data_IF_443356790406
#
_entry.id   IF_443356790406
#
_cell.length_a   1.000
_cell.length_b   1.000
_cell.length_c   1.000
_cell.angle_alpha   90.00
_cell.angle_beta   90.00
_cell.angle_gamma   90.00
#
_symmetry.space_group_name_H-M   'P 1'
#
loop_
_entity.id
_entity.type
_entity.pdbx_description
1 polymer ?
#
# COMPACT_ATOMS: atom_id res chain seq x y z
N UNK A 1 39.85 -34.92 24.34
CA UNK A 1 38.01 -34.57 23.76
C UNK A 1 38.36 -33.70 23.87
N UNK A 2 37.94 -32.64 23.16
CA UNK A 2 37.39 -31.03 23.98
C UNK A 2 36.10 -30.74 23.48
N UNK A 3 35.52 -30.08 24.70
CA UNK A 3 34.01 -30.00 24.49
C UNK A 3 33.67 -28.60 23.93
N UNK A 4 32.49 -28.80 23.29
CA UNK A 4 31.41 -27.40 22.79
C UNK A 4 30.01 -27.38 23.28
N UNK A 5 30.05 -27.06 24.74
CA UNK A 5 28.79 -26.62 24.86
C UNK A 5 28.62 -25.15 24.48
N UNK A 6 27.84 -25.02 23.17
CA UNK A 6 27.62 -23.51 23.04
C UNK A 6 26.25 -22.89 23.75
N UNK A 7 26.36 -22.15 24.81
CA UNK A 7 25.09 -21.77 25.29
C UNK A 7 24.61 -21.13 24.66
N UNK A 8 22.71 -21.71 24.43
CA UNK A 8 22.48 -20.64 23.49
C UNK A 8 22.03 -19.15 24.65
N UNK A 9 22.05 -18.29 24.41
CA UNK A 9 21.69 -16.69 25.17
C UNK A 9 20.26 -16.87 24.63
N UNK A 10 19.07 -17.50 25.72
CA UNK A 10 17.78 -17.59 25.32
C UNK A 10 17.13 -16.02 25.53
N UNK A 11 18.46 -14.77 26.24
CA UNK A 11 17.82 -14.27 26.46
C UNK A 11 17.73 -12.66 25.80
N UNK A 12 18.16 -12.95 24.38
CA UNK A 12 18.00 -11.70 23.39
C UNK A 12 16.39 -11.67 23.17
N UNK A 13 15.87 -10.37 23.32
CA UNK A 13 14.62 -10.17 23.20
C UNK A 13 14.42 -9.77 21.55
N UNK A 14 13.54 -11.09 21.22
CA UNK A 14 13.13 -11.18 19.54
C UNK A 14 13.04 -9.60 19.75
N UNK A 15 13.34 -8.59 18.08
CA UNK A 15 13.28 -7.33 18.24
C UNK A 15 11.80 -7.21 18.38
N UNK A 16 10.80 -6.94 19.27
CA UNK A 16 9.59 -6.40 19.13
C UNK A 16 9.49 -4.77 17.48
N UNK A 17 9.35 -5.42 16.83
CA UNK A 17 8.72 -4.31 15.76
C UNK A 17 7.68 -3.88 16.32
N UNK A 18 7.58 -2.76 17.39
CA UNK A 18 6.87 -1.60 17.52
C UNK A 18 6.01 -1.56 16.51
N UNK A 19 5.07 -1.87 15.86
CA UNK A 19 3.60 -1.29 14.89
C UNK A 19 3.43 -0.44 15.37
N UNK A 20 4.28 1.19 15.89
CA UNK A 20 3.63 2.06 16.52
C UNK A 20 2.60 2.61 15.14
N UNK A 21 1.36 1.98 15.10
CA UNK A 21 0.33 2.73 14.43
C UNK A 21 0.13 3.94 15.13
N UNK A 22 -0.05 5.21 14.42
CA UNK A 22 0.14 6.34 15.27
C UNK A 22 -1.22 6.93 15.01
N UNK A 23 -2.39 7.10 16.33
CA UNK A 23 -3.69 7.29 16.41
C UNK A 23 -3.96 8.66 16.51
N UNK A 24 -4.79 9.42 16.21
CA UNK A 24 -4.93 10.69 15.86
C UNK A 24 -5.08 11.57 17.13
N UNK A 25 -3.85 12.82 16.89
CA UNK A 25 -3.41 13.65 17.79
C UNK A 25 -2.03 13.61 18.13
N UNK A 26 -1.53 12.34 17.68
CA UNK A 26 0.29 12.50 17.83
C UNK A 26 0.84 12.71 16.13
N UNK A 27 2.17 13.62 16.54
CA UNK A 27 3.12 13.84 15.30
C UNK A 27 3.79 12.22 14.85
N UNK A 28 3.49 11.90 13.74
CA UNK A 28 4.19 10.79 13.17
C UNK A 28 5.14 11.00 12.36
N UNK A 29 6.25 10.38 12.86
CA UNK A 29 7.87 10.93 12.38
C UNK A 29 7.95 9.21 12.24
N UNK A 30 8.43 9.11 10.82
CA UNK A 30 9.03 7.66 10.29
C UNK A 30 10.51 8.01 9.93
N UNK A 31 11.39 6.99 10.63
CA UNK A 31 12.74 7.08 10.07
C UNK A 31 13.30 6.68 9.12
N UNK A 32 13.82 7.87 8.40
CA UNK A 32 14.58 7.97 6.91
C UNK A 32 13.66 9.02 6.76
N UNK A 33 12.73 9.50 6.86
CA UNK A 33 11.62 10.38 6.29
C UNK A 33 11.38 11.70 7.11
N UNK A 34 11.74 11.79 8.27
CA UNK A 34 10.90 12.50 9.28
C UNK A 34 9.62 12.88 9.36
N UNK A 35 9.76 13.60 9.71
CA UNK A 35 8.00 14.06 10.38
C UNK A 35 6.98 14.16 8.86
N UNK A 36 5.81 13.50 8.94
CA UNK A 36 4.31 13.43 8.54
C UNK A 36 3.89 14.88 8.42
N UNK A 37 4.00 15.42 7.31
CA UNK A 37 2.78 16.65 7.29
C UNK A 37 1.87 16.63 6.53
N UNK A 38 1.80 15.57 5.86
CA UNK A 38 0.29 15.40 4.63
C UNK A 38 -0.07 13.47 5.46
N UNK A 39 -1.62 13.97 5.44
CA UNK A 39 -2.13 12.64 5.73
C UNK A 39 -3.50 12.98 4.61
N UNK A 40 -3.53 11.64 3.60
CA UNK A 40 -5.32 11.10 2.77
C UNK A 40 -5.23 9.83 3.57
N UNK A 41 -6.61 9.44 3.08
CA UNK A 41 -7.39 8.31 3.42
C UNK A 41 -8.75 8.28 2.40
N UNK A 42 -8.76 7.27 2.20
CA UNK A 42 -10.52 6.44 1.30
C UNK A 42 -10.33 5.21 1.39
N UNK A 43 -11.79 5.37 1.01
CA UNK A 43 -12.57 4.18 1.13
C UNK A 43 -12.08 3.44 -0.44
N UNK A 44 -12.05 2.33 -0.69
CA UNK A 44 -12.22 1.63 -2.15
C UNK A 44 -13.35 1.05 -2.05
N UNK A 45 -14.10 1.36 -3.50
CA UNK A 45 -15.38 0.31 -3.77
C UNK A 45 -14.89 -0.32 -5.60
N UNK A 46 -15.57 -1.49 -5.39
CA UNK A 46 -15.44 -2.15 -6.60
C UNK A 46 -16.41 -1.35 -7.66
N UNK A 47 -16.10 -1.45 -8.41
CA UNK A 47 -16.53 -0.82 -10.03
C UNK A 47 -17.43 -1.70 -10.72
N UNK A 48 -18.81 -1.57 -11.30
CA UNK A 48 -19.50 -2.62 -12.09
C UNK A 48 -20.22 -3.31 -10.93
N UNK A 49 -19.49 -4.74 -11.74
CA UNK A 49 -20.13 -5.85 -10.90
C UNK A 49 -18.86 -6.62 -9.74
N UNK A 50 -18.04 -5.39 -10.09
CA UNK A 50 -16.72 -6.10 -9.30
C UNK A 50 -17.05 -6.01 -7.56
N UNK A 51 -16.72 -6.87 -6.92
CA UNK A 51 -16.81 -7.19 -5.53
C UNK A 51 -15.49 -6.53 -4.85
N UNK A 52 -15.47 -5.08 -4.87
CA UNK A 52 -14.04 -5.19 -3.66
C UNK A 52 -14.38 -3.92 -3.09
N UNK A 53 -13.94 -4.20 -1.71
CA UNK A 53 -13.79 -2.81 -0.43
C UNK A 53 -12.59 -2.98 -0.05
N UNK A 54 -12.05 -1.66 0.31
CA UNK A 54 -10.83 -1.79 0.81
C UNK A 54 -10.46 -0.22 1.66
N UNK A 55 -9.22 0.16 2.01
CA UNK A 55 -8.74 1.47 2.16
C UNK A 55 -7.82 1.72 1.66
N UNK A 56 -7.37 2.88 1.54
CA UNK A 56 -5.97 3.67 1.04
C UNK A 56 -5.61 4.75 1.62
N UNK A 57 -4.41 4.76 1.79
CA UNK A 57 -3.78 5.88 2.73
C UNK A 57 -2.56 6.47 1.73
N UNK A 58 -2.28 7.59 1.93
CA UNK A 58 -1.11 8.14 1.79
C UNK A 58 -0.42 9.28 2.72
N UNK A 59 0.59 8.96 3.15
CA UNK A 59 1.37 10.08 3.80
C UNK A 59 2.75 10.64 3.15
N UNK A 60 2.75 11.97 3.52
CA UNK A 60 3.71 12.74 2.83
C UNK A 60 4.64 13.48 3.95
N UNK A 61 5.64 13.47 3.48
CA UNK A 61 6.64 13.82 4.62
C UNK A 61 7.69 15.01 4.02
N UNK A 62 8.14 15.57 5.51
CA UNK A 62 9.25 17.23 5.12
C UNK A 62 10.34 16.54 4.00
N UNK A 63 10.63 15.63 3.68
CA UNK A 63 11.46 15.55 3.10
C UNK A 63 11.30 15.72 1.81
N UNK A 64 10.04 14.90 1.36
CA UNK A 64 9.24 15.46 0.12
C UNK A 64 9.22 13.90 -0.07
N UNK A 65 9.25 12.92 0.61
CA UNK A 65 9.09 11.37 -0.17
C UNK A 65 7.21 11.11 0.58
N UNK A 66 6.78 10.28 0.00
CA UNK A 66 5.13 9.65 0.04
C UNK A 66 5.32 8.22 -0.07
N UNK A 67 4.18 7.87 0.70
CA UNK A 67 3.78 6.52 1.27
C UNK A 67 2.33 6.07 0.78
N UNK A 68 2.29 5.57 0.32
CA UNK A 68 1.29 5.14 -0.31
C UNK A 68 0.93 3.55 0.05
N UNK A 69 -0.59 3.27 0.27
CA UNK A 69 -0.33 1.86 1.29
C UNK A 69 -1.98 1.92 0.53
N UNK A 70 -2.34 0.79 0.22
CA UNK A 70 -3.60 0.13 -0.45
C UNK A 70 -3.94 -0.95 0.06
N UNK A 71 -4.98 -1.37 0.85
CA UNK A 71 -5.49 -2.70 1.46
C UNK A 71 -6.77 -2.87 0.76
N UNK A 72 -7.06 -4.04 0.07
CA UNK A 72 -8.34 -4.50 -0.49
C UNK A 72 -9.04 -6.09 -0.36
N UNK A 73 -9.68 -6.17 -0.13
CA UNK A 73 -10.49 -7.53 -0.42
C UNK A 73 -11.42 -7.75 -1.81
N UNK A 74 -10.71 -8.14 -2.74
CA UNK A 74 -10.60 -8.43 -4.00
C UNK A 74 -10.88 -9.85 -4.49
N UNK A 75 -11.56 -10.45 -5.60
CA UNK A 75 -11.33 -12.05 -5.61
C UNK A 75 -9.95 -12.12 -6.56
N UNK A 76 -9.68 -13.32 -6.42
CA UNK A 76 -8.01 -13.21 -6.50
C UNK A 76 -8.19 -13.39 -8.07
N UNK A 77 -7.57 -13.03 -8.85
CA UNK A 77 -7.28 -12.89 -10.62
C UNK A 77 -6.90 -14.49 -11.13
N UNK A 78 -7.57 -15.25 -11.80
CA UNK A 78 -7.09 -16.05 -12.87
C UNK A 78 -5.76 -16.53 -12.84
N UNK A 79 -5.58 -17.64 -13.34
CA UNK A 79 -3.98 -17.75 -13.65
C UNK A 79 -3.29 -17.17 -14.79
N UNK A 80 -2.29 -16.24 -14.71
CA UNK A 80 -2.13 -15.59 -15.46
C UNK A 80 -2.38 -14.26 -15.95
N UNK A 81 -2.86 -13.89 -14.58
CA UNK A 81 -3.22 -12.48 -14.23
C UNK A 81 -3.05 -12.21 -12.79
N UNK A 82 -3.11 -10.69 -12.91
CA UNK A 82 -2.72 -10.23 -11.17
C UNK A 82 -3.51 -8.91 -11.16
N UNK A 83 -3.38 -8.52 -10.19
CA UNK A 83 -3.37 -6.80 -9.40
C UNK A 83 -2.98 -6.21 -9.72
N UNK A 84 -2.88 -5.12 -10.11
CA UNK A 84 -2.12 -3.67 -9.89
C UNK A 84 -2.82 -2.49 -9.27
N UNK A 85 -1.84 -1.95 -8.14
CA UNK A 85 -2.71 -0.34 -7.64
C UNK A 85 -1.87 0.71 -8.71
N UNK A 86 -2.66 1.97 -8.80
CA UNK A 86 -2.41 2.95 -9.58
C UNK A 86 -2.80 4.18 -8.68
N UNK A 87 -2.05 4.88 -8.52
CA UNK A 87 -2.56 6.76 -8.83
C UNK A 87 -3.43 7.22 -10.25
N UNK A 88 -4.33 7.85 -9.54
CA UNK A 88 -4.93 8.43 -10.88
C UNK A 88 -5.45 9.44 -10.91
N UNK A 89 -5.23 10.27 -11.97
CA UNK A 89 -5.91 11.38 -11.87
C UNK A 89 -6.99 11.95 -11.41
N UNK A 90 -7.62 13.03 -11.82
CA UNK A 90 -8.96 13.20 -11.19
C UNK A 90 -10.08 13.12 -12.23
N UNK A 91 -9.74 12.29 -13.31
CA UNK A 91 -10.74 11.90 -14.28
C UNK A 91 -10.63 10.36 -13.88
N UNK A 92 -9.64 9.98 -13.47
CA UNK A 92 -9.66 8.19 -12.88
C UNK A 92 -8.45 7.48 -13.68
N UNK A 93 -7.85 8.21 -14.72
CA UNK A 93 -7.00 7.70 -15.30
C UNK A 93 -5.46 7.14 -14.83
N UNK A 94 -5.21 5.84 -14.49
CA UNK A 94 -3.73 5.70 -14.12
C UNK A 94 -3.12 6.64 -14.43
N UNK A 95 -2.03 6.65 -14.24
CA UNK A 95 -0.67 7.52 -13.87
C UNK A 95 0.72 7.13 -13.54
N UNK A 96 0.33 6.71 -12.05
CA UNK A 96 1.96 6.31 -11.39
C UNK A 96 1.18 4.55 -10.98
N UNK A 97 1.94 3.33 -11.34
CA UNK A 97 2.07 2.34 -10.61
C UNK A 97 2.26 2.38 -9.40
N UNK A 98 2.04 1.59 -8.13
CA UNK A 98 2.52 1.70 -6.95
C UNK A 98 2.74 0.30 -7.19
N UNK A 99 2.64 -0.54 -7.81
CA UNK A 99 3.17 -1.83 -7.93
C UNK A 99 2.00 -3.21 -7.66
N UNK A 100 2.22 -4.53 -7.86
CA UNK A 100 1.21 -5.68 -7.84
C UNK A 100 0.81 -5.60 -5.81
N UNK A 101 -0.26 -5.75 -6.13
CA UNK A 101 -1.29 -6.12 -4.73
C UNK A 101 -0.35 -7.64 -4.90
N UNK A 102 -0.11 -8.16 -3.39
CA UNK A 102 0.08 -9.34 -3.42
C UNK A 102 -0.83 -9.46 -1.76
N UNK A 103 -1.14 -11.13 -2.05
CA UNK A 103 -1.68 -11.37 -0.89
C UNK A 103 -0.82 -12.98 -0.28
N UNK A 104 -0.77 -13.32 1.39
CA UNK A 104 0.15 -14.00 1.55
C UNK A 104 -0.36 -15.90 1.34
N UNK A 105 -1.79 -15.70 1.24
CA UNK A 105 -2.58 -16.94 1.58
C UNK A 105 -3.37 -17.37 0.59
N UNK A 106 -2.95 -16.74 -0.79
CA UNK A 106 -3.71 -17.06 -1.70
C UNK A 106 -5.47 -16.28 -1.87
N UNK A 107 -5.64 -15.38 -0.75
CA UNK A 107 -7.08 -15.34 -0.92
C UNK A 107 -7.04 -14.05 -1.07
N UNK A 108 -8.65 -13.27 -0.68
CA UNK A 108 -9.00 -11.85 -1.32
C UNK A 108 -8.57 -10.71 -0.65
N UNK A 109 -7.25 -11.10 0.23
CA UNK A 109 -6.70 -10.13 1.12
C UNK A 109 -5.42 -9.47 0.42
N UNK A 110 -5.46 -8.40 -0.33
CA UNK A 110 -4.47 -8.19 -1.29
C UNK A 110 -4.38 -6.52 -0.24
N UNK A 111 -3.06 -6.99 -0.38
CA UNK A 111 -2.06 -5.15 -0.32
C UNK A 111 -0.88 -4.95 -0.94
N UNK A 112 -0.70 -3.46 -1.16
CA UNK A 112 0.74 -3.27 -1.52
C UNK A 112 1.12 -1.99 -0.90
N UNK A 113 2.58 -1.82 -0.90
CA UNK A 113 2.76 -0.34 0.14
C UNK A 113 4.03 0.33 -0.80
N UNK A 114 4.17 1.75 -1.63
CA UNK A 114 4.77 1.72 -2.04
C UNK A 114 5.25 3.18 -1.88
N UNK A 115 6.55 3.38 -1.51
CA UNK A 115 7.62 3.96 -1.53
C UNK A 115 8.35 5.13 -1.89
N UNK A 116 8.01 6.60 -2.07
CA UNK A 116 8.80 6.87 -3.25
C UNK A 116 9.26 8.26 -2.94
N UNK A 117 10.46 8.67 -3.33
CA UNK A 117 10.79 9.99 -2.86
C UNK A 117 10.33 11.18 -3.64
N UNK A 118 9.10 11.02 -4.43
CA UNK A 118 8.20 12.30 -5.42
C UNK A 118 7.25 12.58 -4.33
N UNK A 119 6.74 13.43 -4.80
CA UNK A 119 5.42 14.17 -3.83
C UNK A 119 4.36 13.63 -5.09
N UNK A 120 3.88 12.69 -4.24
CA UNK A 120 2.38 12.24 -4.87
C UNK A 120 1.17 13.14 -4.58
N UNK A 121 1.11 14.09 -3.65
CA UNK A 121 -0.27 14.65 -2.71
C UNK A 121 -0.90 15.20 -3.86
N UNK A 122 -1.10 15.48 -5.31
CA UNK A 122 -1.30 15.99 -6.33
C UNK A 122 -2.58 15.28 -7.01
N UNK A 123 -2.14 13.54 -6.47
CA UNK A 123 -3.02 12.71 -7.10
C UNK A 123 -3.49 11.98 -5.50
N UNK A 124 -5.62 12.18 -5.96
CA UNK A 124 -6.25 12.17 -5.15
C UNK A 124 -6.91 11.16 -5.30
N UNK A 125 -6.84 10.06 -6.16
CA UNK A 125 -7.90 8.98 -6.54
C UNK A 125 -6.41 7.86 -6.74
N UNK A 126 -7.45 6.57 -6.46
CA UNK A 126 -6.76 5.21 -6.35
C UNK A 126 -7.97 3.99 -7.36
N UNK A 127 -7.35 3.69 -8.09
CA UNK A 127 -7.49 2.28 -9.00
C UNK A 127 -6.99 1.54 -8.76
N UNK A 128 -7.33 0.06 -9.01
CA UNK A 128 -7.09 -1.23 -8.92
C UNK A 128 -7.26 -1.85 -10.36
N UNK A 129 -6.27 -1.70 -11.05
CA UNK A 129 -6.70 -3.12 -12.51
C UNK A 129 -6.68 -4.34 -11.97
N UNK A 130 -7.09 -5.10 -12.77
CA UNK A 130 -6.82 -6.53 -13.31
C UNK A 130 -6.23 -6.65 -14.77
N UNK A 131 -5.06 -7.28 -14.65
CA UNK A 131 -3.69 -6.90 -15.59
C UNK A 131 -3.34 -8.36 -16.03
N UNK A 132 -3.20 -8.66 -17.39
CA UNK A 132 -2.55 -9.79 -17.66
C UNK A 132 -1.24 -9.78 -17.65
N UNK A 133 -0.29 -11.02 -17.37
CA UNK A 133 1.18 -10.93 -17.61
C UNK A 133 1.87 -11.73 -19.13
N UNK A 134 1.65 -10.62 -19.66
CA UNK A 134 1.80 -10.59 -21.36
C UNK A 134 2.31 -9.71 -21.50
N UNK A 135 3.44 -8.72 -20.67
CA UNK A 135 4.64 -8.08 -21.13
C UNK A 135 3.75 -6.52 -21.36
N UNK A 136 2.91 -5.98 -21.62
CA UNK A 136 2.08 -4.85 -21.66
C UNK A 136 2.12 -3.99 -20.14
N UNK A 137 2.85 -3.11 -20.05
CA UNK A 137 2.34 -2.49 -18.70
C UNK A 137 1.54 -1.23 -18.80
N UNK A 138 0.51 -1.43 -19.49
CA UNK A 138 -0.88 -0.84 -20.04
C UNK A 138 -1.94 -0.92 -18.45
N UNK A 139 -2.73 -0.35 -17.74
CA UNK A 139 -3.71 -0.68 -17.21
C UNK A 139 -4.81 -0.90 -18.07
N UNK A 140 -5.78 -2.54 -17.71
CA UNK A 140 -6.25 -3.10 -18.25
C UNK A 140 -8.01 -2.64 -17.51
N UNK A 141 -8.17 -3.78 -17.00
CA UNK A 141 -9.35 -3.56 -16.62
C UNK A 141 -9.49 -3.22 -15.15
N UNK A 142 -10.26 -2.01 -14.92
CA UNK A 142 -10.39 -1.66 -13.57
C UNK A 142 -11.58 -2.17 -12.54
N UNK A 143 -11.06 -2.74 -11.90
CA UNK A 143 -11.76 -3.28 -10.67
C UNK A 143 -12.52 -2.98 -9.45
N UNK A 144 -11.68 -1.76 -8.95
CA UNK A 144 -11.81 -1.00 -8.00
C UNK A 144 -11.09 0.35 -7.92
N UNK A 145 -11.81 1.29 -6.94
CA UNK A 145 -11.73 2.75 -6.98
C UNK A 145 -12.07 3.49 -5.68
N UNK A 146 -10.79 4.23 -5.35
CA UNK A 146 -11.02 4.87 -4.12
C UNK A 146 -10.72 6.64 -4.01
N UNK A 147 -10.82 7.36 -3.19
CA UNK A 147 -10.81 8.78 -3.47
C UNK A 147 -10.54 9.12 -2.01
N UNK A 148 -9.14 9.42 -2.13
CA UNK A 148 -8.23 10.17 -1.12
C UNK A 148 -8.42 11.09 -0.76
N UNK A 149 -9.59 11.11 0.86
CA UNK A 149 -9.78 12.46 1.44
C UNK A 149 -8.57 13.06 2.34
N UNK A 150 -7.85 14.07 1.44
CA UNK A 150 -6.62 14.67 2.85
C UNK A 150 -7.26 15.04 4.17
N UNK A 151 -7.32 14.87 5.02
CA UNK A 151 -7.40 15.65 6.90
C UNK A 151 -6.38 16.24 6.51
N UNK A 152 -6.72 17.46 6.94
CA UNK A 152 -6.17 18.64 7.29
C UNK A 152 -5.98 18.15 8.90
N UNK A 153 -4.57 18.38 9.21
CA UNK A 153 -3.97 17.93 10.89
C UNK A 153 -3.34 19.73 10.73
#
# INVERSE_FOLDING_TARGET
>A
MVGCSKSMDIDKPIGIDVITTPMPGKQVVVEGHGRETFFAIGPIGGVGEARANGVASLHGFEDGATIVSVQANIAVPEDGKFLEAWMADGGGKPVVSLGHLTNAFNDVRHSVRYETPKDLRAYSKIVITEEGDDGDPSPSLILAEGLLKANAR
#
